data_IF_512082980305
#
_entry.id   IF_512082980305
#
_cell.length_a   1.000
_cell.length_b   1.000
_cell.length_c   1.000
_cell.angle_alpha   90.00
_cell.angle_beta   90.00
_cell.angle_gamma   90.00
#
_symmetry.space_group_name_H-M   'P 1'
#
loop_
_entity.id
_entity.type
_entity.pdbx_description
1 polymer ?
#
# COMPACT_ATOMS: atom_id res chain seq x y z
N UNK A 1 -1.74 -58.97 17.80
CA UNK A 1 -0.58 -59.14 18.31
C UNK A 1 0.34 -57.86 18.20
N UNK A 2 0.64 -57.49 18.94
CA UNK A 2 1.23 -57.04 20.00
C UNK A 2 3.02 -57.60 20.03
N UNK A 3 3.66 -56.32 20.70
CA UNK A 3 5.13 -56.48 20.73
C UNK A 3 5.94 -55.66 19.56
N UNK A 4 6.31 -54.24 19.74
CA UNK A 4 6.95 -53.64 20.71
C UNK A 4 8.37 -54.58 20.79
N UNK A 5 9.55 -53.80 20.94
CA UNK A 5 10.76 -53.77 21.46
C UNK A 5 11.89 -53.38 20.89
N UNK A 6 12.82 -52.79 21.11
CA UNK A 6 13.14 -52.52 21.87
C UNK A 6 14.50 -50.94 22.00
N UNK A 7 14.74 -50.39 23.23
CA UNK A 7 15.40 -49.21 23.46
C UNK A 7 16.84 -49.74 23.47
N UNK A 8 18.05 -48.82 22.92
CA UNK A 8 19.15 -48.74 23.51
C UNK A 8 19.58 -47.77 23.90
N UNK A 9 19.92 -47.53 25.02
CA UNK A 9 20.86 -45.98 25.62
C UNK A 9 21.94 -45.95 25.12
N UNK A 10 21.93 -44.78 24.35
CA UNK A 10 23.81 -44.10 24.81
C UNK A 10 23.53 -42.86 25.17
N UNK A 11 24.47 -42.74 26.39
CA UNK A 11 24.87 -41.97 27.14
C UNK A 11 25.94 -40.83 26.42
N UNK A 12 25.58 -39.73 25.78
CA UNK A 12 26.47 -38.81 25.85
C UNK A 12 26.27 -37.54 26.18
N UNK A 13 27.23 -36.92 26.94
CA UNK A 13 27.28 -36.08 27.99
C UNK A 13 27.99 -34.69 27.07
N UNK A 14 27.08 -33.74 26.66
CA UNK A 14 27.89 -32.73 25.73
C UNK A 14 28.75 -31.71 26.82
N UNK A 15 30.07 -31.49 26.50
CA UNK A 15 31.08 -30.81 27.27
C UNK A 15 30.55 -29.62 27.12
N UNK A 16 30.40 -28.60 28.42
CA UNK A 16 30.27 -27.26 28.98
C UNK A 16 30.41 -26.11 27.96
N UNK A 17 29.47 -25.39 28.32
CA UNK A 17 29.27 -24.03 27.96
C UNK A 17 30.79 -23.22 27.82
N UNK A 18 30.54 -22.88 26.59
CA UNK A 18 31.79 -21.58 26.39
C UNK A 18 31.02 -20.56 26.38
N UNK A 19 31.28 -18.81 27.62
CA UNK A 19 30.02 -17.61 27.19
C UNK A 19 31.20 -17.08 26.66
N UNK A 20 30.71 -16.97 25.65
CA UNK A 20 31.41 -15.82 24.41
C UNK A 20 30.85 -14.97 24.97
N UNK A 21 31.36 -13.24 24.70
CA UNK A 21 31.32 -12.06 25.31
C UNK A 21 29.95 -11.77 24.36
N UNK A 22 28.68 -11.41 24.11
CA UNK A 22 27.97 -10.53 23.16
C UNK A 22 28.25 -9.61 23.26
N UNK A 23 29.03 -9.34 21.95
CA UNK A 23 29.18 -7.77 21.88
C UNK A 23 28.29 -7.49 20.93
N UNK A 24 27.10 -6.42 22.01
CA UNK A 24 26.04 -5.90 21.45
C UNK A 24 26.37 -5.25 19.87
N UNK A 25 26.41 -5.59 18.55
CA UNK A 25 26.44 -4.61 17.44
C UNK A 25 25.13 -4.11 17.29
N UNK A 26 25.21 -3.24 18.12
CA UNK A 26 24.16 -1.82 17.86
C UNK A 26 24.34 -1.85 16.62
N UNK A 27 22.82 -2.45 16.21
CA UNK A 27 23.01 -2.05 14.22
C UNK A 27 22.43 -0.98 14.47
N UNK A 28 22.50 0.09 13.94
CA UNK A 28 22.04 1.42 13.43
C UNK A 28 20.80 0.85 13.27
N UNK A 29 19.81 1.83 13.41
CA UNK A 29 18.81 2.12 12.79
C UNK A 29 19.21 2.66 11.39
N UNK A 30 19.64 2.16 10.51
CA UNK A 30 19.04 2.96 9.38
C UNK A 30 17.70 3.78 9.40
N UNK A 31 17.48 4.68 10.02
CA UNK A 31 15.86 5.46 9.83
C UNK A 31 16.21 6.21 8.65
N UNK A 32 15.62 5.23 7.77
CA UNK A 32 14.74 5.69 6.13
C UNK A 32 14.64 6.64 6.72
N UNK A 33 15.08 7.91 6.55
CA UNK A 33 14.61 9.08 6.19
C UNK A 33 13.49 9.27 5.12
N UNK A 34 12.92 8.44 5.18
CA UNK A 34 11.03 8.90 4.16
C UNK A 34 11.17 10.19 4.37
N UNK A 35 11.10 10.99 3.38
CA UNK A 35 10.45 12.71 3.52
C UNK A 35 9.14 12.26 3.96
N UNK A 36 8.73 13.18 5.20
CA UNK A 36 7.85 13.34 5.70
C UNK A 36 6.88 13.69 4.64
N UNK A 37 5.76 13.44 4.34
CA UNK A 37 5.07 13.93 3.49
C UNK A 37 4.21 15.16 3.75
N UNK A 38 3.84 16.13 2.61
CA UNK A 38 3.24 17.11 3.10
C UNK A 38 1.67 17.01 3.50
N UNK A 39 1.12 17.02 4.76
CA UNK A 39 0.19 16.72 5.20
C UNK A 39 -1.09 17.61 4.36
N UNK A 40 -1.06 18.90 3.98
CA UNK A 40 -1.48 19.87 3.95
C UNK A 40 -1.76 19.92 1.92
N UNK A 41 -0.57 19.48 1.42
CA UNK A 41 -0.75 18.66 0.11
C UNK A 41 -2.09 17.26 -0.35
N UNK A 42 -1.57 16.80 0.89
CA UNK A 42 -1.98 15.35 0.87
C UNK A 42 -3.57 15.26 0.96
N UNK A 43 -4.10 16.67 2.18
CA UNK A 43 -5.30 16.67 1.83
C UNK A 43 -6.44 17.63 0.51
N UNK A 44 -5.74 17.55 0.07
CA UNK A 44 -6.08 18.21 -1.68
C UNK A 44 -6.70 16.46 -2.65
N UNK A 45 -5.97 15.48 -1.90
CA UNK A 45 -6.20 14.32 -2.62
C UNK A 45 -7.74 13.68 -2.13
N UNK A 46 -8.26 13.35 -2.73
CA UNK A 46 -9.49 11.66 -2.30
C UNK A 46 -8.93 10.40 -2.91
N UNK A 47 -8.85 9.17 -2.32
CA UNK A 47 -8.43 7.94 -2.70
C UNK A 47 -10.22 7.26 -3.16
N UNK A 48 -10.90 7.12 -3.87
CA UNK A 48 -12.02 6.34 -4.49
C UNK A 48 -11.72 5.00 -4.87
N UNK A 49 -12.24 4.10 -3.86
CA UNK A 49 -11.93 2.39 -4.13
C UNK A 49 -13.80 1.92 -4.55
N UNK A 50 -13.56 1.64 -5.91
CA UNK A 50 -14.45 1.11 -6.34
C UNK A 50 -15.20 -0.05 -5.92
N UNK A 51 -16.50 0.41 -5.30
CA UNK A 51 -17.42 -0.94 -4.55
C UNK A 51 -18.51 -1.38 -5.64
N UNK A 52 -18.65 -1.10 -7.15
CA UNK A 52 -19.50 -1.61 -8.10
C UNK A 52 -19.66 -3.09 -7.67
N UNK A 53 -20.64 -3.81 -8.40
CA UNK A 53 -21.15 -4.99 -8.65
C UNK A 53 -19.27 -5.56 -9.29
N UNK A 54 -19.16 -4.96 -10.66
CA UNK A 54 -18.70 -5.52 -11.12
C UNK A 54 -16.75 -5.46 -10.66
N UNK A 55 -17.01 -4.82 -10.03
CA UNK A 55 -15.36 -4.62 -9.18
C UNK A 55 -15.32 -5.63 -8.26
N UNK A 56 -16.36 -5.37 -7.00
CA UNK A 56 -16.71 -6.41 -6.13
C UNK A 56 -16.53 -7.94 -6.58
N UNK A 57 -17.51 -8.21 -7.71
CA UNK A 57 -17.42 -9.73 -7.76
C UNK A 57 -15.68 -9.76 -8.44
N UNK A 58 -14.98 -9.23 -9.07
CA UNK A 58 -13.92 -9.61 -9.01
C UNK A 58 -12.43 -10.12 -8.05
N UNK A 59 -12.89 -9.19 -7.15
CA UNK A 59 -12.43 -9.35 -5.56
C UNK A 59 -13.34 -10.78 -5.03
N UNK A 60 -14.36 -11.14 -5.50
CA UNK A 60 -14.76 -12.14 -4.95
C UNK A 60 -14.11 -13.95 -5.41
N UNK A 61 -13.89 -13.49 -6.98
CA UNK A 61 -13.67 -14.43 -7.03
C UNK A 61 -12.08 -15.03 -7.07
N UNK A 62 -10.89 -14.02 -6.52
CA UNK A 62 -9.72 -14.48 -5.37
C UNK A 62 -9.98 -14.62 -4.59
N UNK A 63 -11.56 -14.75 -3.85
CA UNK A 63 -11.79 -14.91 -2.61
C UNK A 63 -11.62 -13.70 -1.72
N UNK A 64 -11.56 -12.55 -2.24
CA UNK A 64 -11.15 -11.06 -1.39
C UNK A 64 -12.53 -10.59 -0.95
N UNK A 65 -12.80 -9.76 -0.22
CA UNK A 65 -14.01 -8.84 0.39
C UNK A 65 -14.31 -8.10 -0.56
N UNK A 66 -15.18 -6.75 -0.70
CA UNK A 66 -15.53 -5.78 -0.91
C UNK A 66 -14.79 -4.21 -0.74
N UNK A 67 -14.29 -4.46 0.48
CA UNK A 67 -13.49 -3.46 1.05
C UNK A 67 -11.93 -3.84 1.65
N UNK A 68 -11.60 -5.21 0.49
CA UNK A 68 -9.68 -5.31 0.88
C UNK A 68 -9.08 -4.42 0.39
N UNK A 69 -9.46 -3.65 -0.76
CA UNK A 69 -8.67 -2.54 -1.09
C UNK A 69 -8.61 -1.62 -0.62
N UNK A 70 -9.66 -1.15 -0.26
CA UNK A 70 -9.80 0.02 0.60
C UNK A 70 -9.16 0.18 1.95
N UNK A 71 -8.94 -1.32 2.77
CA UNK A 71 -8.42 -1.58 3.79
C UNK A 71 -6.89 -1.37 3.72
N UNK A 72 -6.29 -2.03 2.07
CA UNK A 72 -4.71 -1.88 2.05
C UNK A 72 -4.08 -0.36 1.53
N UNK A 73 -5.38 0.63 0.89
CA UNK A 73 -4.86 1.37 0.87
C UNK A 73 -5.05 2.69 2.35
N UNK A 74 -5.67 2.38 3.23
CA UNK A 74 -6.09 3.18 4.35
C UNK A 74 -4.74 2.15 5.45
N UNK A 75 -4.06 1.40 5.21
CA UNK A 75 -3.27 0.48 5.98
C UNK A 75 -2.02 1.49 5.67
N UNK A 76 -1.66 1.70 4.01
CA UNK A 76 -0.75 2.65 3.90
C UNK A 76 -0.81 4.22 4.12
N UNK A 77 -1.98 4.31 4.07
CA UNK A 77 -2.33 6.26 4.39
C UNK A 77 -2.12 6.08 6.71
N UNK A 78 -1.96 5.12 6.88
CA UNK A 78 -2.14 5.30 8.55
C UNK A 78 -0.52 4.96 8.79
N UNK A 79 0.32 4.36 7.60
CA UNK A 79 1.47 3.76 7.86
C UNK A 79 2.50 5.14 7.71
N UNK A 80 2.03 6.32 6.63
CA UNK A 80 2.19 7.80 6.40
C UNK A 80 2.13 8.57 7.41
N UNK A 81 0.92 8.49 8.63
CA UNK A 81 0.66 9.32 9.44
C UNK A 81 -0.39 10.38 8.39
N UNK A 82 -0.99 9.97 7.21
CA UNK A 82 -1.90 10.84 6.72
C UNK A 82 -3.29 10.39 6.51
N UNK A 83 -3.50 9.44 7.13
CA UNK A 83 -5.45 8.81 7.68
C UNK A 83 -6.39 9.91 7.98
N UNK A 84 -6.09 11.10 8.65
CA UNK A 84 -6.86 11.90 9.06
C UNK A 84 -6.64 13.34 8.04
N UNK A 85 -6.08 13.41 7.53
CA UNK A 85 -5.61 14.66 6.78
C UNK A 85 -5.72 14.27 4.87
N UNK A 86 -6.40 13.28 4.45
CA UNK A 86 -6.41 12.76 3.04
C UNK A 86 -7.69 12.05 3.15
N UNK A 87 -8.68 12.12 2.26
CA UNK A 87 -10.21 11.22 2.57
C UNK A 87 -9.59 10.05 1.51
N UNK A 88 -9.87 8.65 2.27
CA UNK A 88 -9.89 7.82 2.02
C UNK A 88 -11.62 7.35 1.71
N UNK A 89 -12.07 6.69 0.34
CA UNK A 89 -13.70 6.42 0.64
C UNK A 89 -13.98 5.09 -0.16
N UNK A 90 -15.13 4.56 -0.16
CA UNK A 90 -15.63 3.80 -1.13
C UNK A 90 -16.62 4.72 -2.54
N UNK A 91 -16.38 4.20 -3.21
CA UNK A 91 -16.53 5.09 -4.86
C UNK A 91 -17.69 4.52 -5.46
N UNK A 92 -18.29 4.89 -6.21
CA UNK A 92 -19.26 4.28 -7.47
C UNK A 92 -18.43 3.53 -8.68
N UNK A 93 -19.05 3.09 -9.46
CA UNK A 93 -18.73 2.90 -11.32
C UNK A 93 -17.63 4.22 -11.69
N UNK A 94 -16.32 4.24 -12.09
CA UNK A 94 -15.90 4.96 -12.46
C UNK A 94 -16.32 4.80 -14.13
N UNK A 95 -17.00 5.00 -14.17
CA UNK A 95 -17.61 4.78 -16.16
C UNK A 95 -16.91 4.12 -16.94
N UNK A 96 -17.41 4.39 -18.35
CA UNK A 96 -16.62 3.61 -19.38
C UNK A 96 -16.44 1.90 -19.11
N UNK A 97 -14.95 1.41 -19.53
CA UNK A 97 -14.55 0.04 -19.72
C UNK A 97 -14.41 0.09 -18.10
N UNK A 98 -14.08 1.36 -17.53
CA UNK A 98 -12.98 0.60 -16.48
C UNK A 98 -13.56 -0.08 -15.03
N UNK A 99 -14.38 -0.17 -15.17
CA UNK A 99 -15.12 -1.69 -14.08
C UNK A 99 -15.05 -2.93 -14.76
N UNK A 100 -15.07 -3.09 -16.44
CA UNK A 100 -14.21 -4.47 -16.64
C UNK A 100 -13.04 -5.13 -16.79
N UNK A 101 -11.68 -3.50 -16.50
CA UNK A 101 -10.47 -4.17 -16.09
C UNK A 101 -10.15 -4.14 -14.61
N UNK A 102 -11.32 -3.44 -13.57
CA UNK A 102 -11.03 -3.40 -12.21
C UNK A 102 -10.72 -4.42 -11.59
N UNK A 103 -10.58 -5.08 -10.01
CA UNK A 103 -11.37 -3.58 -9.33
C UNK A 103 -10.39 -2.23 -9.39
N UNK A 104 -10.98 -1.27 -9.35
CA UNK A 104 -10.85 0.09 -10.07
C UNK A 104 -10.33 1.13 -8.80
N UNK A 105 -9.26 1.66 -8.63
CA UNK A 105 -8.89 2.91 -7.84
C UNK A 105 -9.19 4.50 -8.67
N UNK A 106 -9.54 5.05 -7.66
CA UNK A 106 -9.36 6.49 -8.83
C UNK A 106 -9.04 7.42 -7.80
N UNK A 107 -8.31 8.35 -8.50
CA UNK A 107 -7.65 9.89 -7.31
C UNK A 107 -8.54 10.55 -8.03
N UNK A 108 -8.88 11.68 -7.21
CA UNK A 108 -9.46 12.94 -7.31
C UNK A 108 -8.48 14.31 -6.28
N UNK A 109 -8.51 15.28 -6.89
CA UNK A 109 -7.46 16.20 -6.43
C UNK A 109 -8.55 17.59 -6.37
N UNK A 110 -8.66 18.12 -5.45
CA UNK A 110 -9.62 19.85 -5.72
C UNK A 110 -9.82 20.24 -6.27
N UNK A 111 -8.36 21.22 -7.17
CA UNK A 111 -8.03 21.87 -8.22
C UNK A 111 -8.93 21.10 -9.81
N UNK A 112 -9.08 20.08 -9.67
CA UNK A 112 -9.37 19.41 -10.58
C UNK A 112 -10.89 18.58 -11.16
N UNK A 113 -11.58 18.82 -12.07
CA UNK A 113 -13.10 18.11 -12.77
C UNK A 113 -12.57 16.66 -12.50
N UNK A 114 -13.09 15.73 -11.79
CA UNK A 114 -13.28 14.10 -11.95
C UNK A 114 -11.58 13.77 -12.09
N UNK A 115 -11.25 12.11 -12.58
CA UNK A 115 -10.30 11.50 -11.86
C UNK A 115 -8.94 12.48 -12.44
N UNK A 116 -8.23 12.08 -12.03
CA UNK A 116 -6.63 12.67 -11.89
C UNK A 116 -5.98 11.30 -12.86
N UNK A 117 -4.71 11.76 -13.37
CA UNK A 117 -3.72 10.98 -13.92
C UNK A 117 -2.42 11.52 -12.52
N UNK A 118 -1.86 10.48 -12.32
CA UNK A 118 -0.60 10.61 -11.72
C UNK A 118 0.53 9.62 -12.54
N UNK A 119 1.78 10.47 -12.23
CA UNK A 119 3.33 9.97 -12.52
C UNK A 119 3.20 8.42 -11.79
N UNK A 120 3.24 7.34 -12.72
CA UNK A 120 3.95 6.53 -12.46
C UNK A 120 2.42 5.46 -13.02
N UNK A 121 1.42 5.78 -13.08
CA UNK A 121 0.18 5.31 -13.89
C UNK A 121 0.92 4.46 -15.48
N UNK A 122 0.62 3.06 -15.72
CA UNK A 122 0.92 2.41 -17.27
C UNK A 122 0.08 3.44 -18.25
N UNK A 123 0.33 3.00 -19.30
CA UNK A 123 -0.45 4.23 -20.38
C UNK A 123 -2.00 3.69 -20.25
N UNK A 124 -2.78 2.99 -20.06
CA UNK A 124 -4.36 2.62 -20.20
C UNK A 124 -4.09 3.38 -19.11
N UNK A 125 -4.04 3.04 -17.60
CA UNK A 125 -4.48 3.77 -16.63
C UNK A 125 -4.00 5.08 -16.73
N UNK A 126 -3.39 5.56 -16.92
CA UNK A 126 -3.41 7.19 -17.22
C UNK A 126 -4.42 7.54 -18.26
N UNK A 127 -4.47 6.95 -19.52
CA UNK A 127 -5.21 7.23 -20.18
C UNK A 127 -6.67 7.35 -19.70
N UNK A 128 -7.32 6.61 -19.15
CA UNK A 128 -8.37 6.14 -18.31
C UNK A 128 -8.57 6.93 -16.83
N UNK A 129 -7.43 7.19 -16.25
CA UNK A 129 -7.26 7.96 -15.14
C UNK A 129 -7.96 7.06 -13.98
N UNK A 130 -7.39 5.83 -14.10
CA UNK A 130 -7.90 4.70 -12.89
C UNK A 130 -6.94 3.88 -13.05
N UNK A 131 -6.52 3.57 -11.73
CA UNK A 131 -5.66 2.43 -11.66
C UNK A 131 -6.78 1.21 -12.01
N UNK A 132 -6.43 0.06 -12.55
CA UNK A 132 -7.23 -1.19 -12.93
C UNK A 132 -5.97 -2.40 -11.67
N UNK A 133 -6.90 -3.73 -12.23
CA UNK A 133 -5.93 -4.92 -11.49
C UNK A 133 -5.57 -4.51 -9.89
N UNK A 134 -6.36 -3.87 -9.09
CA UNK A 134 -5.73 -3.47 -7.71
C UNK A 134 -6.66 -4.86 -6.85
N UNK A 135 -5.58 -6.04 -6.44
CA UNK A 135 -5.92 -6.92 -5.76
C UNK A 135 -5.22 -7.36 -4.37
N UNK A 136 -3.95 -6.91 -4.92
CA UNK A 136 -3.06 -7.61 -4.02
C UNK A 136 -2.41 -6.11 -3.20
N UNK A 137 -1.69 -6.22 -2.64
CA UNK A 137 -0.69 -5.24 -1.15
C UNK A 137 0.38 -4.62 -1.92
N UNK A 138 1.01 -5.32 -3.22
CA UNK A 138 1.75 -4.45 -4.50
C UNK A 138 1.08 -3.64 -5.04
N UNK A 139 -0.35 -4.06 -5.59
CA UNK A 139 -1.10 -3.17 -6.26
C UNK A 139 -1.57 -1.95 -5.46
N UNK A 140 -1.78 -2.17 -4.29
CA UNK A 140 -2.11 -0.97 -3.55
C UNK A 140 -0.75 -0.12 -3.22
N UNK A 141 0.10 -0.93 -2.91
CA UNK A 141 1.64 -0.04 -2.57
C UNK A 141 1.86 0.80 -3.69
N UNK A 142 1.60 -0.22 -5.28
CA UNK A 142 1.70 0.97 -6.23
C UNK A 142 0.85 2.27 -6.52
N UNK A 143 -0.56 2.11 -6.30
CA UNK A 143 -1.52 2.97 -6.64
C UNK A 143 -0.92 4.11 -5.29
N UNK A 144 -0.22 3.83 -3.94
CA UNK A 144 0.01 4.64 -2.81
C UNK A 144 1.37 5.60 -3.63
N UNK A 145 2.40 4.81 -4.27
CA UNK A 145 3.73 5.21 -4.75
C UNK A 145 3.04 6.46 -5.45
N UNK A 146 2.56 6.25 -6.01
CA UNK A 146 1.98 7.23 -7.93
C UNK A 146 1.46 8.61 -6.73
N UNK A 147 0.93 8.42 -5.37
CA UNK A 147 0.39 9.36 -4.86
C UNK A 147 1.20 9.61 -3.96
N UNK A 148 2.42 9.21 -3.45
CA UNK A 148 3.42 9.97 -2.83
C UNK A 148 4.52 10.83 -3.46
N UNK A 149 4.54 10.03 -4.88
CA UNK A 149 5.42 10.78 -5.68
C UNK A 149 4.28 12.64 -5.51
N UNK A 150 3.13 12.45 -6.59
CA UNK A 150 2.62 13.33 -6.80
C UNK A 150 2.54 14.43 -5.60
N UNK A 151 2.33 14.26 -3.76
CA UNK A 151 2.56 15.07 -3.30
C UNK A 151 3.79 15.38 -3.02
N UNK A 152 5.06 15.20 -3.39
CA UNK A 152 6.14 15.34 -3.33
C UNK A 152 6.44 16.34 -4.01
N UNK A 153 6.28 15.83 -5.91
CA UNK A 153 6.28 16.95 -6.39
C UNK A 153 5.41 18.28 -6.38
N UNK A 154 4.50 18.15 -6.36
CA UNK A 154 3.65 19.82 -5.46
C UNK A 154 4.36 20.40 -4.57
N UNK A 155 4.78 19.27 -3.46
CA UNK A 155 5.63 20.28 -2.26
C UNK A 155 6.90 21.01 -3.16
N UNK A 156 7.38 20.26 -3.63
CA UNK A 156 8.99 20.70 -4.30
C UNK A 156 8.91 22.03 -5.23
N UNK A 157 7.48 21.82 -6.13
CA UNK A 157 6.77 23.47 -6.88
C UNK A 157 6.85 24.43 -6.19
N UNK A 158 5.67 24.31 -4.46
CA UNK A 158 5.77 25.45 -4.04
C UNK A 158 6.58 25.96 -3.18
N UNK A 159 7.51 25.22 -2.71
CA UNK A 159 8.47 25.98 -2.15
C UNK A 159 9.34 26.58 -3.32
N UNK A 160 9.90 26.06 -4.33
CA UNK A 160 10.49 26.79 -5.11
C UNK A 160 10.10 28.51 -5.87
N UNK A 161 8.68 28.10 -5.70
CA UNK A 161 8.18 29.50 -6.39
C UNK A 161 7.55 30.65 -4.39
N UNK A 162 8.25 30.61 -3.91
CA UNK A 162 8.35 31.38 -2.47
C UNK A 162 9.47 32.39 -2.42
N UNK A 163 10.37 32.36 -2.99
CA UNK A 163 11.53 32.95 -2.98
C UNK A 163 11.87 34.49 -4.34
N UNK A 164 10.71 34.80 -4.56
CA UNK A 164 10.67 35.61 -5.26
C UNK A 164 10.42 37.33 -4.51
#
# INVERSE_FOLDING_TARGET
MYHCCAFHHYHERPPRSIRLPIIAASRDSIQSNKPTLDPDIAAQFTIQVCTSTSCTRKLNKVGLDRFHVLGEIYAQAQSANLEKRMTIEDGGCQGGRNCKMGPCVAILHEDFEGNVALEGMNSNEFLERVFHNVLTNDDAGRVWGCIENAISLMAEEFNTNGDD
#
